data_IF_931957719313
#
_entry.id   IF_931957719313
#
_cell.length_a   1.000
_cell.length_b   1.000
_cell.length_c   1.000
_cell.angle_alpha   90.00
_cell.angle_beta   90.00
_cell.angle_gamma   90.00
#
_symmetry.space_group_name_H-M   'P 1'
#
loop_
_entity.id
_entity.type
_entity.pdbx_description
1 polymer ?
#
# COMPACT_ATOMS: atom_id res chain seq x y z
N UNK A 1 -32.03 15.91 -15.38
CA UNK A 1 -31.02 15.36 -14.37
C UNK A 1 -31.51 14.04 -13.93
N UNK A 2 -30.54 12.98 -14.34
CA UNK A 2 -30.36 11.49 -14.03
C UNK A 2 -29.44 11.63 -12.99
N UNK A 3 -29.95 11.01 -11.44
CA UNK A 3 -28.77 10.58 -10.73
C UNK A 3 -28.35 9.76 -11.25
N UNK A 4 -26.52 10.01 -11.42
CA UNK A 4 -25.58 8.46 -10.89
C UNK A 4 -25.64 7.59 -10.20
N UNK A 5 -25.96 6.69 -10.27
CA UNK A 5 -25.98 5.74 -9.10
C UNK A 5 -24.41 5.35 -8.44
N UNK A 6 -24.39 5.88 -7.24
CA UNK A 6 -23.36 5.79 -6.59
C UNK A 6 -22.86 4.51 -5.91
N UNK A 7 -21.54 3.84 -6.43
CA UNK A 7 -21.40 2.62 -5.60
C UNK A 7 -20.57 2.10 -4.60
N UNK A 8 -21.29 1.94 -3.55
CA UNK A 8 -20.26 1.98 -2.10
C UNK A 8 -19.41 0.72 -2.03
N UNK A 9 -18.17 0.98 -1.72
CA UNK A 9 -17.39 -0.03 -1.95
C UNK A 9 -16.38 -0.28 -0.73
N UNK A 10 -16.39 -1.46 0.20
CA UNK A 10 -15.69 -1.10 1.29
C UNK A 10 -14.41 -1.78 1.13
N UNK A 11 -13.00 -0.86 1.69
CA UNK A 11 -11.78 -1.13 1.47
C UNK A 11 -11.77 -1.96 2.91
N UNK A 12 -11.43 -2.86 2.98
CA UNK A 12 -10.78 -3.74 4.34
C UNK A 12 -9.38 -4.04 4.04
N UNK A 13 -8.89 -3.36 5.37
CA UNK A 13 -7.30 -3.46 5.60
C UNK A 13 -7.24 -4.33 5.28
N UNK A 14 -5.86 -5.63 4.86
CA UNK A 14 -5.46 -6.82 5.35
C UNK A 14 -4.88 -7.27 6.33
N UNK A 15 -3.70 -6.07 7.07
CA UNK A 15 -3.37 -6.57 8.15
C UNK A 15 -4.06 -6.33 9.28
N UNK A 16 -5.24 -5.28 9.72
CA UNK A 16 -5.93 -4.97 10.48
C UNK A 16 -7.28 -5.22 10.60
N UNK A 17 -7.77 -5.62 9.30
CA UNK A 17 -9.13 -5.49 8.96
C UNK A 17 -10.30 -4.27 9.21
N UNK A 18 -9.71 -2.91 9.61
CA UNK A 18 -9.95 -1.81 9.57
C UNK A 18 -10.86 -1.70 7.79
N UNK A 19 -11.76 -0.81 7.91
CA UNK A 19 -12.75 -0.89 6.97
C UNK A 19 -13.11 0.02 6.55
N UNK A 20 -12.67 0.83 5.39
CA UNK A 20 -13.12 2.31 4.98
C UNK A 20 -14.07 1.87 3.63
N UNK A 21 -15.40 2.48 4.12
CA UNK A 21 -16.61 3.13 2.90
C UNK A 21 -16.23 4.01 2.03
N UNK A 22 -15.93 3.11 0.90
CA UNK A 22 -15.37 4.30 -0.25
C UNK A 22 -16.66 4.96 -1.56
N UNK A 23 -17.13 5.63 -1.56
CA UNK A 23 -18.58 5.70 -2.53
C UNK A 23 -18.02 6.67 -4.32
N UNK A 24 -18.04 5.94 -5.01
CA UNK A 24 -17.50 5.76 -6.04
C UNK A 24 -18.62 6.18 -7.16
N UNK A 25 -18.53 6.50 -8.29
CA UNK A 25 -19.62 6.24 -9.21
C UNK A 25 -19.13 4.84 -9.45
N UNK A 26 -18.03 4.47 -9.98
CA UNK A 26 -18.33 2.90 -10.37
C UNK A 26 -16.98 1.91 -9.44
N UNK A 27 -16.42 1.07 -9.21
CA UNK A 27 -15.56 0.60 -8.58
C UNK A 27 -14.20 1.60 -8.97
N UNK A 28 -13.75 1.77 -9.31
CA UNK A 28 -12.64 2.38 -9.83
C UNK A 28 -12.51 3.82 -9.60
N UNK A 29 -13.91 4.42 -9.41
CA UNK A 29 -14.09 5.57 -8.53
C UNK A 29 -13.90 5.40 -6.81
N UNK A 30 -14.55 4.18 -6.42
CA UNK A 30 -14.10 4.02 -5.14
C UNK A 30 -13.20 3.74 -4.74
N UNK A 31 -11.96 2.92 -5.31
CA UNK A 31 -10.45 2.48 -5.25
C UNK A 31 -10.04 4.03 -5.81
N UNK A 32 -10.22 4.80 -6.71
CA UNK A 32 -10.02 6.14 -6.41
C UNK A 32 -9.52 7.02 -5.45
N UNK A 33 -10.81 6.97 -4.77
CA UNK A 33 -11.11 7.93 -3.58
C UNK A 33 -10.17 7.05 -2.25
N UNK A 34 -10.40 6.00 -2.23
CA UNK A 34 -9.56 5.17 -0.98
C UNK A 34 -8.17 5.55 -1.32
N UNK A 35 -7.37 5.75 -2.57
CA UNK A 35 -5.82 6.04 -2.94
C UNK A 35 -5.44 7.23 -2.25
N UNK A 36 -6.73 8.20 -2.67
CA UNK A 36 -6.67 9.99 -2.49
C UNK A 36 -6.66 10.02 -1.00
N UNK A 37 -7.53 8.62 -0.28
CA UNK A 37 -7.15 9.13 1.46
C UNK A 37 -6.46 7.95 2.16
N UNK A 38 -5.44 8.13 1.32
CA UNK A 38 -3.89 7.22 2.04
C UNK A 38 -4.11 5.90 1.91
N UNK A 39 -4.90 5.18 1.64
CA UNK A 39 -4.88 3.96 1.01
C UNK A 39 -3.93 3.28 0.61
N UNK A 40 -3.31 2.29 0.20
CA UNK A 40 -2.66 1.74 -0.63
C UNK A 40 -3.37 0.29 -0.98
N UNK A 41 -3.66 0.14 -2.65
CA UNK A 41 -4.31 -1.05 -3.19
C UNK A 41 -3.44 -0.97 -4.40
N UNK A 42 -2.88 -1.92 -4.32
CA UNK A 42 -2.64 -2.65 -5.73
C UNK A 42 -3.23 -2.77 -6.68
N UNK A 43 -2.44 -2.09 -7.97
CA UNK A 43 -3.37 -2.54 -9.00
C UNK A 43 -3.41 -3.78 -9.64
N UNK A 44 -2.59 -4.86 -9.10
CA UNK A 44 -1.99 -6.12 -9.24
C UNK A 44 -2.88 -6.91 -8.05
N UNK A 45 -3.86 -6.21 -7.24
CA UNK A 45 -4.01 -7.62 -6.13
C UNK A 45 -5.76 -6.98 -5.63
N UNK A 46 -6.49 -7.70 -5.12
CA UNK A 46 -7.33 -7.63 -4.48
C UNK A 46 -7.63 -6.98 -2.92
N UNK A 47 -6.12 -7.21 -2.85
CA UNK A 47 -5.86 -6.22 -1.40
C UNK A 47 -5.68 -4.87 -0.98
N UNK A 48 -6.01 -4.74 -0.10
CA UNK A 48 -6.23 -3.06 0.49
C UNK A 48 -5.60 -3.07 1.73
N UNK A 49 -4.90 -1.63 1.45
CA UNK A 49 -3.95 -1.54 3.31
C UNK A 49 -4.52 0.16 3.50
N UNK A 50 -4.47 0.13 4.80
CA UNK A 50 -5.05 1.72 5.40
C UNK A 50 -3.90 2.17 5.55
N UNK A 51 -3.79 3.65 5.89
CA UNK A 51 -2.86 4.66 5.67
C UNK A 51 -1.70 3.84 6.61
N UNK A 52 -1.90 3.52 7.97
CA UNK A 52 -0.76 2.77 8.78
C UNK A 52 -0.14 1.64 8.39
N UNK A 53 -1.02 0.65 7.08
CA UNK A 53 -0.10 -0.30 6.69
C UNK A 53 0.14 -0.28 5.21
N UNK A 54 1.12 -0.36 5.22
CA UNK A 54 2.24 -0.46 3.90
C UNK A 54 2.02 -1.95 3.43
N UNK A 55 2.28 -1.92 2.10
CA UNK A 55 2.70 -3.20 1.15
C UNK A 55 3.61 -2.65 0.65
N UNK A 56 4.80 -3.38 0.64
CA UNK A 56 6.09 -2.93 -0.09
C UNK A 56 6.64 -4.51 -0.72
N UNK A 57 7.18 -4.21 -1.66
CA UNK A 57 7.83 -4.86 -2.51
C UNK A 57 9.30 -4.57 -2.85
N UNK A 58 10.31 -5.55 -3.04
CA UNK A 58 12.15 -4.97 -3.03
C UNK A 58 11.86 -4.66 -4.47
N UNK A 59 12.62 -4.04 -4.82
CA UNK A 59 13.02 -3.24 -5.87
C UNK A 59 14.32 -4.43 -7.13
N UNK A 60 15.47 -5.01 -6.02
CA UNK A 60 15.72 -5.79 -6.42
C UNK A 60 15.71 -7.23 -6.46
N UNK A 61 14.31 -7.61 -5.57
CA UNK A 61 14.08 -8.60 -5.65
C UNK A 61 12.48 -8.93 -5.30
N UNK A 62 11.73 -10.40 -6.10
CA UNK A 62 10.30 -10.40 -6.28
C UNK A 62 9.77 -10.25 -4.46
N UNK A 63 10.67 -10.00 -3.70
CA UNK A 63 10.13 -10.47 -2.45
C UNK A 63 9.30 -9.36 -1.96
N UNK A 64 8.24 -9.40 -0.76
CA UNK A 64 6.95 -8.63 -0.73
C UNK A 64 7.05 -9.16 1.05
N UNK A 65 6.61 -7.55 1.68
CA UNK A 65 6.16 -7.98 2.73
C UNK A 65 4.83 -7.18 2.97
N UNK A 66 3.98 -6.87 4.05
CA UNK A 66 3.51 -5.72 4.63
C UNK A 66 3.28 -5.54 5.92
N UNK A 67 3.10 -4.39 6.44
CA UNK A 67 3.07 -4.47 7.97
C UNK A 67 2.88 -2.74 8.23
N UNK A 68 2.75 -2.59 9.27
CA UNK A 68 3.13 -1.23 9.35
C UNK A 68 4.78 -0.19 9.41
N UNK A 69 4.61 0.85 9.14
CA UNK A 69 5.92 1.17 8.78
C UNK A 69 6.98 0.65 10.16
N UNK A 70 7.08 0.78 11.31
CA UNK A 70 7.66 0.63 12.28
C UNK A 70 8.35 -1.03 11.94
N UNK A 71 6.97 -2.00 11.84
CA UNK A 71 7.51 -3.04 12.08
C UNK A 71 8.53 -3.63 10.90
N UNK A 72 8.12 -3.06 9.39
CA UNK A 72 8.87 -3.48 8.09
C UNK A 72 10.33 -3.30 8.82
N UNK A 73 10.14 -1.60 9.30
CA UNK A 73 11.95 -1.16 9.66
C UNK A 73 12.83 -1.74 10.90
N UNK A 74 11.90 -2.44 11.65
CA UNK A 74 12.44 -3.25 12.75
C UNK A 74 12.81 -4.29 11.71
N UNK A 75 11.65 -4.76 10.64
CA UNK A 75 12.58 -6.01 10.56
C UNK A 75 13.49 -6.51 9.04
N UNK A 76 14.07 -5.09 9.49
CA UNK A 76 15.54 -4.72 8.47
C UNK A 76 15.10 -4.04 6.94
N UNK A 77 13.41 -3.57 6.24
CA UNK A 77 12.78 -3.46 5.07
C UNK A 77 14.09 -2.26 5.43
N UNK A 78 14.18 -1.53 3.76
CA UNK A 78 13.67 0.15 3.79
C UNK A 78 13.71 0.37 2.97
N UNK A 79 12.40 1.62 3.18
CA UNK A 79 10.80 2.06 2.40
C UNK A 79 12.26 3.26 1.80
N UNK A 80 12.06 2.90 0.32
CA UNK A 80 12.76 4.02 -0.37
C UNK A 80 12.09 5.34 -1.06
N UNK A 81 10.69 5.56 -0.46
CA UNK A 81 10.17 6.93 -0.40
C UNK A 81 8.72 6.69 -0.04
N UNK A 82 8.66 7.79 0.79
CA UNK A 82 7.23 7.65 2.02
C UNK A 82 6.01 7.41 1.62
N UNK A 83 5.56 7.22 0.23
CA UNK A 83 4.53 6.61 -0.12
C UNK A 83 4.51 5.56 -1.45
N UNK A 84 5.02 5.01 -1.51
CA UNK A 84 5.49 3.77 -2.42
C UNK A 84 5.59 2.79 -2.21
N UNK A 85 4.82 1.86 -2.97
CA UNK A 85 5.24 0.46 -2.80
C UNK A 85 6.29 -0.17 -2.81
N UNK A 86 7.78 0.39 -3.41
CA UNK A 86 8.97 0.31 -3.74
C UNK A 86 9.62 0.90 -1.93
N UNK A 87 10.54 -0.72 -1.52
CA UNK A 87 11.34 -0.92 -1.24
C UNK A 87 12.42 -1.52 -0.93
N UNK A 88 13.26 -2.02 0.06
CA UNK A 88 14.27 -2.88 -0.22
C UNK A 88 14.20 -3.93 0.65
N UNK A 89 14.45 -5.04 0.92
CA UNK A 89 14.51 -6.13 1.56
C UNK A 89 15.62 -6.11 2.79
N UNK A 90 15.46 -7.12 3.47
CA UNK A 90 16.88 -6.62 4.81
C UNK A 90 18.32 -7.06 3.90
N UNK A 91 18.18 -8.21 3.03
CA UNK A 91 19.45 -8.34 2.54
C UNK A 91 19.68 -7.35 1.31
N UNK A 92 18.89 -6.62 0.58
CA UNK A 92 19.45 -5.83 -0.80
C UNK A 92 19.34 -4.33 -0.02
N UNK A 93 19.08 -4.36 1.26
CA UNK A 93 18.75 -3.16 2.04
C UNK A 93 20.30 -2.50 2.80
N UNK A 94 21.16 -4.05 3.03
CA UNK A 94 22.46 -3.96 3.33
C UNK A 94 23.21 -3.62 2.67
N UNK A 95 23.17 -3.43 1.30
CA UNK A 95 24.24 -3.57 0.15
C UNK A 95 24.12 -2.23 -0.48
N UNK A 96 23.07 -1.27 -0.08
CA UNK A 96 22.81 -0.47 -0.48
C UNK A 96 23.09 1.05 0.28
N UNK A 97 23.88 0.28 1.45
CA UNK A 97 24.36 1.44 2.01
C UNK A 97 25.71 1.58 1.54
N UNK A 98 26.89 0.61 1.27
CA UNK A 98 27.78 0.44 0.12
C UNK A 98 28.13 1.46 -0.82
N UNK A 99 26.69 2.20 -1.43
CA UNK A 99 26.98 2.63 -2.59
C UNK A 99 27.22 3.92 -2.59
N UNK A 100 27.06 4.67 -1.35
CA UNK A 100 26.93 6.12 -1.13
C UNK A 100 28.23 6.72 -0.26
N UNK A 101 29.62 6.04 -0.53
CA UNK A 101 30.88 6.26 0.12
C UNK A 101 32.01 7.35 -0.49
#
# INVERSE_FOLDING_TARGET
MALRPVTVMAAVCDECGWTALQAGDDRWGAGYRARRDGWQIPDDSDTAFCPDHWHVKCEQCDRAASGSETRLLKTGWRLLSGRSDKALCPDHAKDWRATWR
#
